data_IF_019112562428
#
_entry.id   IF_019112562428
#
_cell.length_a   1.000
_cell.length_b   1.000
_cell.length_c   1.000
_cell.angle_alpha   90.00
_cell.angle_beta   90.00
_cell.angle_gamma   90.00
#
_symmetry.space_group_name_H-M   'P 1'
#
loop_
_entity.id
_entity.type
_entity.pdbx_description
1 polymer ?
#
# COMPACT_ATOMS: atom_id res chain seq x y z
N UNK A 1 -158.64 -22.76 -10.76
CA UNK A 1 -158.04 -22.72 -10.15
C UNK A 1 -156.21 -22.10 -11.27
N UNK A 2 -155.66 -21.38 -11.30
CA UNK A 2 -153.83 -21.12 -12.05
C UNK A 2 -153.34 -20.57 -11.24
N UNK A 3 -152.29 -21.24 -10.78
CA UNK A 3 -150.73 -20.56 -10.31
C UNK A 3 -150.09 -19.14 -10.87
N UNK A 4 -149.82 -18.52 -10.59
CA UNK A 4 -148.97 -17.68 -11.22
C UNK A 4 -147.82 -17.92 -12.73
N UNK A 5 -147.61 -18.98 -12.21
CA UNK A 5 -147.18 -20.16 -13.34
C UNK A 5 -147.79 -21.49 -14.25
N UNK A 6 -149.49 -20.86 -13.92
CA UNK A 6 -150.23 -21.50 -14.72
C UNK A 6 -150.39 -22.77 -14.39
N UNK A 7 -150.14 -23.58 -13.30
CA UNK A 7 -150.90 -24.91 -13.05
C UNK A 7 -151.91 -24.70 -12.08
N UNK A 8 -152.63 -25.57 -12.34
CA UNK A 8 -154.23 -26.17 -11.53
C UNK A 8 -154.01 -26.29 -9.91
N UNK A 9 -154.02 -25.52 -8.71
CA UNK A 9 -153.71 -25.73 -7.31
C UNK A 9 -154.65 -26.36 -7.17
N UNK A 10 -154.33 -27.50 -6.09
CA UNK A 10 -155.07 -28.51 -5.17
C UNK A 10 -154.80 -27.75 -3.75
N UNK A 11 -155.79 -28.06 -3.03
CA UNK A 11 -155.97 -27.68 -1.70
C UNK A 11 -155.22 -27.55 -0.26
N UNK A 12 -154.11 -28.37 -0.97
CA UNK A 12 -153.14 -29.31 0.50
C UNK A 12 -151.76 -28.88 0.21
N UNK A 13 -151.65 -27.20 -0.87
CA UNK A 13 -149.91 -26.72 -0.83
C UNK A 13 -149.99 -25.16 0.00
N UNK A 14 -150.58 -25.03 0.49
CA UNK A 14 -150.69 -23.92 1.82
C UNK A 14 -150.20 -23.91 3.12
N UNK A 15 -148.97 -24.39 3.03
CA UNK A 15 -148.42 -24.12 4.73
C UNK A 15 -147.74 -22.84 4.63
N UNK A 16 -148.24 -22.00 4.89
CA UNK A 16 -147.06 -20.78 5.38
C UNK A 16 -145.73 -20.78 6.67
N UNK A 17 -145.00 -21.14 6.24
CA UNK A 17 -144.02 -21.44 7.56
C UNK A 17 -143.97 -19.89 8.18
N UNK A 18 -145.13 -19.61 8.62
CA UNK A 18 -145.58 -18.61 9.89
C UNK A 18 -144.41 -19.18 11.10
N UNK A 19 -142.68 -18.90 11.40
CA UNK A 19 -142.34 -19.50 12.43
C UNK A 19 -142.74 -19.02 13.71
N UNK A 20 -142.75 -20.17 14.74
CA UNK A 20 -143.22 -19.63 16.31
C UNK A 20 -142.39 -18.79 16.48
N UNK A 21 -142.86 -18.09 17.45
CA UNK A 21 -142.19 -17.05 18.39
C UNK A 21 -140.90 -17.60 19.10
N UNK A 22 -140.72 -19.16 19.18
CA UNK A 22 -139.41 -19.33 19.54
C UNK A 22 -138.61 -19.77 18.38
N UNK A 23 -138.64 -20.02 17.19
CA UNK A 23 -137.94 -19.98 16.61
C UNK A 23 -137.17 -18.70 15.97
N UNK A 24 -138.09 -17.75 15.63
CA UNK A 24 -137.57 -16.60 15.70
C UNK A 24 -136.24 -16.14 16.86
N UNK A 25 -136.67 -16.56 17.65
CA UNK A 25 -135.56 -16.17 18.97
C UNK A 25 -134.05 -17.30 18.49
N UNK A 26 -134.70 -18.45 18.43
CA UNK A 26 -133.24 -19.46 17.87
C UNK A 26 -132.47 -19.02 16.78
N UNK A 27 -133.37 -18.10 15.75
CA UNK A 27 -132.70 -17.54 14.61
C UNK A 27 -131.69 -16.49 15.00
N UNK A 28 -132.53 -15.32 15.62
CA UNK A 28 -131.69 -14.26 16.48
C UNK A 28 -130.55 -14.68 17.06
N UNK A 29 -130.56 -16.09 18.01
CA UNK A 29 -129.50 -16.00 18.82
C UNK A 29 -128.37 -17.23 17.86
N UNK A 30 -128.55 -17.56 16.90
CA UNK A 30 -127.53 -18.01 15.90
C UNK A 30 -126.96 -16.78 14.89
N UNK A 31 -127.73 -15.56 14.91
CA UNK A 31 -127.19 -14.71 13.97
C UNK A 31 -126.11 -14.27 14.73
N UNK A 32 -126.55 -13.50 16.52
CA UNK A 32 -125.65 -13.03 17.27
C UNK A 32 -124.57 -14.04 17.55
N UNK A 33 -124.32 -15.14 17.82
CA UNK A 33 -123.40 -15.93 17.69
C UNK A 33 -122.54 -15.93 16.33
N UNK A 34 -122.97 -15.84 15.58
CA UNK A 34 -122.57 -15.80 13.70
C UNK A 34 -121.76 -14.37 13.97
N UNK A 35 -122.36 -13.62 14.31
CA UNK A 35 -122.28 -11.70 14.12
C UNK A 35 -120.83 -11.68 15.68
N UNK A 36 -120.78 -12.57 16.89
CA UNK A 36 -119.86 -12.37 17.76
C UNK A 36 -118.54 -13.23 17.14
N UNK A 37 -118.54 -14.18 16.32
CA UNK A 37 -117.61 -15.24 15.56
C UNK A 37 -116.92 -14.09 14.16
N UNK A 38 -117.98 -13.62 13.65
CA UNK A 38 -117.01 -12.65 12.82
C UNK A 38 -116.00 -11.71 13.44
N UNK A 39 -117.02 -10.97 14.50
CA UNK A 39 -116.11 -10.25 14.85
C UNK A 39 -114.77 -10.28 15.88
N UNK A 40 -114.72 -11.90 16.54
CA UNK A 40 -113.74 -12.04 16.29
C UNK A 40 -112.87 -12.38 15.49
N UNK A 41 -113.05 -12.65 14.65
CA UNK A 41 -112.04 -13.21 13.63
C UNK A 41 -111.71 -12.04 12.94
N UNK A 42 -112.31 -10.48 12.71
CA UNK A 42 -111.69 -9.18 12.64
C UNK A 42 -110.97 -8.91 13.28
N UNK A 43 -110.94 -9.06 14.97
CA UNK A 43 -109.85 -8.44 15.97
C UNK A 43 -108.91 -9.50 15.20
N UNK A 44 -108.29 -10.85 15.35
CA UNK A 44 -107.46 -11.65 15.12
C UNK A 44 -107.05 -11.67 13.48
N UNK A 45 -107.61 -11.23 12.93
CA UNK A 45 -106.69 -10.56 11.40
C UNK A 45 -106.21 -8.85 11.78
N UNK A 46 -106.74 -8.07 13.00
CA UNK A 46 -106.05 -6.81 12.64
C UNK A 46 -104.95 -7.13 13.24
N UNK A 47 -105.24 -7.63 14.33
CA UNK A 47 -103.62 -8.72 15.48
C UNK A 47 -102.67 -8.64 14.72
N UNK A 48 -103.13 -9.74 13.39
CA UNK A 48 -102.43 -10.57 12.44
C UNK A 48 -101.40 -9.67 11.64
N UNK A 49 -102.23 -8.36 11.14
CA UNK A 49 -102.09 -7.38 10.17
C UNK A 49 -100.69 -6.26 11.04
N UNK A 50 -100.78 -6.20 12.77
CA UNK A 50 -100.25 -5.57 12.93
C UNK A 50 -98.86 -5.90 13.13
N UNK A 51 -98.49 -7.54 13.72
CA UNK A 51 -97.61 -8.22 14.02
C UNK A 51 -96.76 -8.27 12.78
N UNK A 52 -96.82 -8.62 11.48
CA UNK A 52 -96.58 -8.41 10.15
C UNK A 52 -96.33 -6.86 9.69
N UNK A 53 -96.75 -6.10 9.88
CA UNK A 53 -96.28 -4.68 9.70
C UNK A 53 -94.84 -4.25 10.66
N UNK A 54 -94.87 -4.68 11.94
CA UNK A 54 -93.96 -4.50 12.70
C UNK A 54 -92.75 -5.14 12.12
N UNK A 55 -92.76 -6.72 11.72
CA UNK A 55 -91.81 -7.55 11.26
C UNK A 55 -91.01 -7.05 10.05
N UNK A 56 -92.38 -6.05 9.06
CA UNK A 56 -91.66 -5.85 7.65
C UNK A 56 -90.53 -4.51 8.29
N UNK A 57 -91.39 -3.38 9.21
CA UNK A 57 -90.20 -2.83 9.83
C UNK A 57 -89.09 -3.22 10.33
N UNK A 58 -88.95 -4.41 10.99
CA UNK A 58 -87.83 -4.55 11.75
C UNK A 58 -86.65 -5.10 10.31
N UNK A 59 -87.51 -5.40 9.20
CA UNK A 59 -86.82 -6.27 7.62
C UNK A 59 -86.02 -5.11 7.35
N UNK A 60 -86.61 -4.18 7.26
CA UNK A 60 -86.12 -2.60 6.49
C UNK A 60 -85.05 -2.39 7.33
N UNK A 61 -84.78 -1.82 8.12
CA UNK A 61 -83.88 -1.71 9.29
C UNK A 61 -82.57 -3.01 9.02
N UNK A 62 -82.68 -3.77 9.31
CA UNK A 62 -81.69 -4.65 9.00
C UNK A 62 -81.30 -4.74 7.60
N UNK A 63 -82.16 -4.80 6.43
CA UNK A 63 -81.37 -4.09 5.33
C UNK A 63 -80.78 -2.93 4.96
N UNK A 64 -81.09 -1.60 5.39
CA UNK A 64 -80.40 -0.07 5.72
C UNK A 64 -79.04 -0.57 6.49
N UNK A 65 -78.85 -1.19 7.49
CA UNK A 65 -77.91 -1.63 8.58
C UNK A 65 -76.72 -2.51 7.97
N UNK A 66 -77.39 -3.32 7.17
CA UNK A 66 -76.57 -4.53 6.03
C UNK A 66 -75.39 -3.81 4.70
N UNK A 67 -76.74 -2.63 4.08
CA UNK A 67 -75.99 -1.82 2.99
C UNK A 67 -75.10 -0.76 3.43
N UNK A 68 -75.19 -0.16 4.80
CA UNK A 68 -74.04 0.60 5.34
C UNK A 68 -72.96 -0.30 5.42
N UNK A 69 -73.07 -1.65 6.30
CA UNK A 69 -71.78 -1.98 6.61
C UNK A 69 -71.10 -2.64 4.80
N UNK A 70 -71.73 -3.19 4.03
CA UNK A 70 -71.16 -3.29 2.31
C UNK A 70 -70.55 -2.02 2.00
N UNK A 71 -71.28 -0.88 2.19
CA UNK A 71 -70.53 0.14 1.51
C UNK A 71 -69.51 0.76 2.22
N UNK A 72 -69.04 0.50 3.36
CA UNK A 72 -68.09 0.92 4.39
C UNK A 72 -66.95 -0.02 4.09
N UNK A 73 -67.36 -1.87 3.77
CA UNK A 73 -66.34 -2.36 3.53
C UNK A 73 -65.62 -2.37 2.02
N UNK A 74 -66.39 -2.13 0.91
CA UNK A 74 -66.10 -1.47 -0.01
C UNK A 74 -65.24 -0.43 -0.30
N UNK A 75 -65.49 0.57 0.77
CA UNK A 75 -64.64 2.00 0.78
C UNK A 75 -63.37 1.68 1.17
N UNK A 76 -63.35 0.34 2.07
CA UNK A 76 -62.32 0.03 3.07
C UNK A 76 -61.38 -0.59 2.00
N UNK A 77 -62.29 -2.11 0.97
CA UNK A 77 -61.10 -2.64 0.44
C UNK A 77 -60.67 -1.74 -1.15
N UNK A 78 -60.76 -0.77 -1.55
CA UNK A 78 -60.36 0.26 -2.71
C UNK A 78 -59.54 1.29 -1.72
N UNK A 79 -59.41 1.44 -0.66
CA UNK A 79 -58.40 2.09 0.07
C UNK A 79 -57.11 0.92 0.27
N UNK A 80 -56.90 -0.10 0.86
CA UNK A 80 -56.26 -0.68 1.77
C UNK A 80 -55.23 -1.66 1.45
N UNK A 81 -55.68 -2.46 -0.13
CA UNK A 81 -55.20 -3.52 -0.56
C UNK A 81 -53.87 -3.43 -1.00
N UNK A 82 -53.24 -3.05 -2.21
CA UNK A 82 -51.60 -3.14 -2.67
C UNK A 82 -50.74 -2.14 -2.78
N UNK A 83 -51.27 -0.38 -2.76
CA UNK A 83 -50.28 0.62 -3.24
C UNK A 83 -48.86 0.60 -1.69
N UNK A 84 -49.94 0.31 -0.32
CA UNK A 84 -48.99 0.55 0.51
C UNK A 84 -47.81 -0.60 1.22
N UNK A 85 -48.33 -1.55 0.51
CA UNK A 85 -47.42 -3.06 0.89
C UNK A 85 -46.70 -3.24 -0.22
N UNK A 86 -47.05 -3.17 -1.68
CA UNK A 86 -45.95 -2.76 -3.02
C UNK A 86 -45.21 -1.56 -2.54
N UNK A 87 -45.44 -0.38 -2.18
CA UNK A 87 -44.47 0.53 -1.72
C UNK A 87 -43.41 0.03 -0.56
N UNK A 88 -43.76 -0.51 0.32
CA UNK A 88 -42.61 -1.05 1.39
C UNK A 88 -42.15 -1.73 0.99
N UNK A 89 -42.19 -2.75 -0.07
CA UNK A 89 -41.27 -3.66 -0.76
C UNK A 89 -40.53 -3.19 -1.77
N UNK A 90 -40.86 -1.94 -2.22
CA UNK A 90 -39.58 -1.37 -3.16
C UNK A 90 -39.01 -0.43 -2.54
N UNK A 91 -39.37 0.25 -1.20
CA UNK A 91 -38.69 0.64 -0.49
C UNK A 91 -37.33 -0.32 0.18
N UNK A 92 -37.65 -1.48 0.51
CA UNK A 92 -36.90 -2.60 1.09
C UNK A 92 -35.74 -3.12 -0.19
N UNK A 93 -36.32 -3.16 -0.99
CA UNK A 93 -35.34 -3.74 -2.44
C UNK A 93 -34.76 -2.33 -2.59
N UNK A 94 -35.05 -1.65 -2.98
CA UNK A 94 -34.06 0.28 -2.92
C UNK A 94 -33.19 0.25 -1.71
N UNK A 95 -33.34 -0.05 -1.07
CA UNK A 95 -32.42 -0.03 0.72
C UNK A 95 -31.60 -1.52 0.47
N UNK A 96 -31.87 -2.60 -0.20
CA UNK A 96 -30.91 -3.73 -0.15
C UNK A 96 -30.35 -3.16 -1.24
N UNK A 97 -30.93 -2.83 -2.71
CA UNK A 97 -29.73 -2.48 -3.52
C UNK A 97 -28.51 -1.34 -3.28
N UNK A 98 -28.46 -0.55 -2.67
CA UNK A 98 -27.98 0.72 -2.09
C UNK A 98 -26.98 -0.14 -1.03
N UNK A 99 -27.69 -1.22 -0.12
CA UNK A 99 -26.20 -1.59 0.49
C UNK A 99 -25.40 -2.67 -0.28
N UNK A 100 -26.46 -3.62 -1.48
CA UNK A 100 -25.54 -4.21 -2.07
C UNK A 100 -24.37 -3.42 -3.05
N UNK A 101 -24.59 -2.33 -3.38
CA UNK A 101 -23.86 -1.42 -4.06
C UNK A 101 -22.64 -0.52 -2.94
N UNK A 102 -22.88 -0.81 -1.65
CA UNK A 102 -21.81 -0.74 -0.73
C UNK A 102 -21.16 -1.23 -0.84
N UNK A 103 -21.94 -2.65 -0.19
CA UNK A 103 -20.39 -3.50 -0.18
C UNK A 103 -19.93 -3.94 -1.55
N UNK A 104 -20.06 -3.93 -2.53
CA UNK A 104 -19.67 -3.51 -4.02
C UNK A 104 -18.03 -3.23 -3.94
N UNK A 105 -18.76 -1.86 -4.05
CA UNK A 105 -17.46 -0.76 -3.42
C UNK A 105 -16.33 -1.16 -2.46
N UNK A 106 -16.54 -1.51 -1.41
CA UNK A 106 -15.92 -1.99 -0.15
C UNK A 106 -14.64 -2.98 -0.80
N UNK A 107 -15.77 -4.08 -1.80
CA UNK A 107 -15.21 -5.08 -1.87
C UNK A 107 -14.05 -4.86 -3.17
N UNK A 108 -14.16 -3.66 -3.50
CA UNK A 108 -13.37 -3.47 -4.58
C UNK A 108 -11.99 -2.60 -4.25
N UNK A 109 -12.39 -1.75 -2.86
CA UNK A 109 -10.93 -1.14 -2.05
C UNK A 109 -10.39 -2.40 -1.20
N UNK A 110 -10.75 -3.04 -0.74
CA UNK A 110 -10.23 -4.71 -0.36
C UNK A 110 -9.16 -4.82 -1.66
N UNK A 111 -9.89 -5.41 -2.36
CA UNK A 111 -8.94 -6.04 -3.77
C UNK A 111 -7.72 -5.55 -4.53
N UNK A 112 -8.34 -3.98 -4.70
CA UNK A 112 -6.98 -2.93 -4.55
C UNK A 112 -5.86 -2.46 -3.33
N UNK A 113 -6.66 -2.96 -2.15
CA UNK A 113 -5.09 -3.02 -1.28
C UNK A 113 -4.80 -3.98 -0.76
N UNK A 114 -4.92 -5.44 -1.28
CA UNK A 114 -4.36 -6.97 -1.70
C UNK A 114 -3.07 -7.02 -2.68
N UNK A 115 -3.79 -5.94 -3.72
CA UNK A 115 -2.62 -5.73 -4.51
C UNK A 115 -1.52 -4.69 -4.00
N UNK A 116 -1.88 -3.44 -3.42
CA UNK A 116 -0.80 -2.77 -2.97
C UNK A 116 -0.13 -3.06 -1.99
N UNK A 117 -0.55 -3.90 -0.86
CA UNK A 117 0.11 -4.89 0.11
C UNK A 117 1.29 -5.58 -0.45
N UNK A 118 0.81 -6.79 -1.41
CA UNK A 118 1.72 -7.43 -2.22
C UNK A 118 2.86 -6.27 -3.25
N UNK A 119 2.47 -5.56 -3.56
CA UNK A 119 3.52 -4.86 -4.24
C UNK A 119 4.31 -4.14 -3.39
N UNK A 120 4.20 -3.69 -2.32
CA UNK A 120 4.62 -3.34 -1.32
C UNK A 120 5.69 -4.26 -0.36
N UNK A 121 5.19 -5.55 -0.51
CA UNK A 121 6.18 -6.48 0.15
C UNK A 121 7.18 -7.14 -0.68
N UNK A 122 6.93 -7.06 -1.97
CA UNK A 122 7.83 -7.01 -3.14
C UNK A 122 8.77 -6.20 -2.84
N UNK A 123 8.65 -4.96 -3.09
CA UNK A 123 9.46 -3.94 -3.24
C UNK A 123 10.46 -3.47 -1.53
N UNK A 124 9.52 -4.01 -0.75
CA UNK A 124 10.38 -4.31 0.58
C UNK A 124 11.52 -5.24 0.72
N UNK A 125 11.03 -6.48 0.18
CA UNK A 125 12.23 -7.08 0.31
C UNK A 125 13.12 -6.80 -0.66
N UNK A 126 13.12 -6.22 -1.85
CA UNK A 126 14.12 -5.90 -2.73
C UNK A 126 14.98 -4.87 -2.14
N UNK A 127 14.55 -4.16 -1.66
CA UNK A 127 14.71 -3.00 -0.73
C UNK A 127 15.98 -3.49 0.42
N UNK A 128 15.70 -4.47 1.30
CA UNK A 128 16.01 -4.56 2.36
C UNK A 128 17.35 -5.67 1.86
N UNK A 129 16.85 -6.20 0.58
CA UNK A 129 18.20 -7.33 -0.10
C UNK A 129 18.90 -6.46 -0.68
N UNK A 130 19.05 -5.00 -1.55
CA UNK A 130 19.63 -4.38 -1.56
C UNK A 130 20.77 -2.98 -0.41
N UNK A 131 19.87 -2.89 0.69
CA UNK A 131 20.45 -2.52 1.72
C UNK A 131 21.39 -3.38 2.79
N UNK A 132 21.19 -4.91 2.54
CA UNK A 132 21.94 -5.44 2.76
C UNK A 132 23.17 -5.92 1.97
N UNK A 133 23.30 -5.56 0.75
CA UNK A 133 24.28 -5.87 -0.01
C UNK A 133 25.28 -4.59 0.30
N UNK A 134 24.87 -3.17 -0.18
CA UNK A 134 25.15 -2.32 0.05
C UNK A 134 25.97 -2.11 1.46
N UNK A 135 25.68 -2.22 2.64
CA UNK A 135 26.35 -2.46 4.27
C UNK A 135 27.50 -3.75 3.80
N UNK A 136 27.22 -4.83 2.97
CA UNK A 136 28.44 -5.29 2.68
C UNK A 136 29.31 -4.73 2.04
N UNK A 137 28.48 -4.70 1.31
CA UNK A 137 29.86 -3.60 0.28
C UNK A 137 30.40 -2.49 1.06
N UNK A 138 30.10 -1.36 2.11
CA UNK A 138 30.90 -0.68 2.63
C UNK A 138 31.69 -1.31 3.83
N UNK A 139 31.50 -2.29 4.65
CA UNK A 139 32.13 -3.11 5.35
C UNK A 139 33.13 -3.49 4.55
N UNK A 140 33.36 -4.02 3.28
CA UNK A 140 34.63 -4.66 2.48
C UNK A 140 35.58 -3.91 2.16
N UNK A 141 34.95 -2.33 1.38
CA UNK A 141 35.49 -0.78 1.47
C UNK A 141 36.16 -0.62 2.77
N UNK A 142 35.77 -0.51 4.01
CA UNK A 142 36.53 -0.03 4.77
C UNK A 142 37.62 -0.67 5.17
N UNK A 143 37.17 -2.29 5.20
CA UNK A 143 38.49 -3.13 5.44
C UNK A 143 39.31 -3.13 4.61
N UNK A 144 39.32 -3.07 3.24
CA UNK A 144 40.00 -3.25 2.03
C UNK A 144 41.38 -1.87 2.33
N UNK A 145 40.45 -0.50 2.81
CA UNK A 145 40.76 0.66 2.58
C UNK A 145 41.85 0.85 4.12
N UNK A 146 41.38 0.27 4.98
CA UNK A 146 42.25 0.07 6.36
C UNK A 146 43.36 -0.46 6.14
N UNK A 147 43.37 -2.05 5.56
CA UNK A 147 44.36 -2.76 4.90
C UNK A 147 45.23 -2.37 3.96
N UNK A 148 45.32 -1.12 3.00
CA UNK A 148 46.16 -0.14 1.65
C UNK A 148 46.64 0.86 3.15
N UNK A 149 45.67 1.41 3.67
CA UNK A 149 46.83 2.57 4.65
C UNK A 149 47.46 1.50 5.69
N UNK A 150 47.29 0.78 6.11
CA UNK A 150 48.03 0.12 7.08
C UNK A 150 49.60 -0.63 6.15
N UNK A 151 49.15 -1.16 5.01
CA UNK A 151 50.30 -2.16 4.30
C UNK A 151 51.16 -0.37 3.53
N UNK A 152 50.19 0.87 3.70
CA UNK A 152 51.34 2.05 2.65
C UNK A 152 52.18 2.29 4.30
N UNK A 153 51.81 1.94 5.50
CA UNK A 153 52.49 2.81 6.57
C UNK A 153 53.24 1.86 7.02
N UNK A 154 53.29 0.50 7.07
CA UNK A 154 54.51 -0.69 7.02
C UNK A 154 55.40 -0.63 5.96
N UNK A 155 55.12 -0.10 4.75
CA UNK A 155 56.23 0.17 3.42
C UNK A 155 57.16 1.44 4.03
N UNK A 156 56.21 2.84 4.77
CA UNK A 156 56.97 3.54 4.33
C UNK A 156 57.79 3.51 6.12
N UNK A 157 56.94 3.26 6.89
CA UNK A 157 57.84 2.76 7.95
C UNK A 157 59.46 2.47 7.77
N UNK A 158 59.28 1.06 6.88
CA UNK A 158 60.62 0.37 7.35
C UNK A 158 61.62 1.34 6.34
N UNK A 159 61.06 1.58 5.12
CA UNK A 159 61.88 2.49 3.68
C UNK A 159 62.61 4.36 5.03
N UNK A 160 61.54 4.47 5.29
CA UNK A 160 61.82 5.77 6.54
C UNK A 160 62.76 5.46 7.54
N UNK A 161 63.00 4.50 8.27
CA UNK A 161 63.84 3.95 8.94
C UNK A 161 65.66 3.51 8.79
N UNK A 162 65.33 3.33 7.47
CA UNK A 162 66.47 3.30 6.66
C UNK A 162 67.31 4.31 5.79
N UNK A 163 66.21 5.29 5.74
CA UNK A 163 66.78 6.36 5.12
C UNK A 163 67.70 7.25 5.68
N UNK A 164 68.48 8.16 5.59
CA UNK A 164 69.23 9.20 5.82
C UNK A 164 68.23 10.15 7.12
N UNK A 165 66.84 10.18 6.57
CA UNK A 165 66.23 10.82 7.74
C UNK A 165 66.55 9.52 9.49
N UNK A 166 66.49 8.65 9.49
CA UNK A 166 66.78 7.23 10.56
C UNK A 166 65.80 8.04 11.58
N UNK A 167 64.10 7.75 11.38
CA UNK A 167 63.03 7.60 11.79
C UNK A 167 62.87 6.30 13.06
N UNK A 168 62.25 6.63 13.89
CA UNK A 168 61.75 5.73 14.92
C UNK A 168 60.41 5.02 14.05
N UNK A 169 59.52 5.79 13.73
CA UNK A 169 58.45 5.62 13.48
C UNK A 169 57.77 6.69 12.46
N UNK A 170 57.24 6.21 11.42
CA UNK A 170 56.56 7.09 10.22
C UNK A 170 55.74 6.53 9.68
N UNK A 171 54.59 7.74 9.80
CA UNK A 171 53.23 6.74 9.17
C UNK A 171 52.28 8.21 8.31
N UNK A 172 51.31 7.74 7.75
CA UNK A 172 50.70 9.11 7.17
C UNK A 172 49.44 9.04 8.08
N UNK A 173 48.70 10.49 8.14
CA UNK A 173 47.49 10.55 8.69
C UNK A 173 46.27 10.65 7.61
N UNK A 174 45.30 11.20 7.93
CA UNK A 174 44.35 10.86 7.90
C UNK A 174 44.29 11.88 6.34
N UNK A 175 44.96 12.97 6.40
CA UNK A 175 44.91 13.50 5.09
C UNK A 175 45.93 13.27 4.38
N UNK A 176 46.66 12.23 4.50
CA UNK A 176 47.37 11.65 3.78
C UNK A 176 48.88 11.97 3.66
N UNK A 177 48.98 12.67 4.95
CA UNK A 177 50.25 13.77 5.16
C UNK A 177 51.41 12.69 5.89
N UNK A 178 52.72 12.91 5.60
CA UNK A 178 53.70 12.24 6.18
C UNK A 178 53.68 12.72 7.96
N UNK A 179 53.54 11.93 8.80
CA UNK A 179 53.96 11.99 10.26
C UNK A 179 54.49 11.08 10.83
N UNK A 180 56.24 11.92 11.01
CA UNK A 180 57.27 11.96 11.42
C UNK A 180 57.50 11.43 12.91
N UNK A 181 57.82 10.14 13.43
CA UNK A 181 57.99 10.74 14.79
C UNK A 181 56.51 11.63 16.51
N UNK A 182 55.79 11.30 15.52
CA UNK A 182 54.58 11.61 16.03
C UNK A 182 54.73 13.38 16.18
N UNK A 183 54.92 13.68 15.00
CA UNK A 183 55.08 15.32 14.72
C UNK A 183 55.66 16.21 15.57
N UNK A 184 57.19 15.58 15.91
CA UNK A 184 58.47 15.92 16.37
C UNK A 184 59.50 16.56 15.39
N UNK A 185 59.44 18.24 15.43
CA UNK A 185 60.24 19.07 14.31
C UNK A 185 61.69 17.80 14.40
N UNK A 186 61.99 18.00 12.55
CA UNK A 186 63.42 17.43 12.34
C UNK A 186 64.27 18.53 11.40
N UNK A 187 65.26 18.18 11.53
CA UNK A 187 66.17 18.90 10.55
C UNK A 187 65.51 19.76 9.08
N UNK A 188 66.11 20.24 8.70
CA UNK A 188 65.59 21.12 6.96
C UNK A 188 65.81 19.89 6.03
N UNK A 189 66.92 19.53 6.52
CA UNK A 189 67.57 18.20 5.77
C UNK A 189 66.89 16.81 5.49
N UNK A 190 65.94 16.37 6.64
CA UNK A 190 64.97 15.39 6.84
C UNK A 190 63.99 15.40 5.60
N UNK A 191 63.88 17.02 4.91
CA UNK A 191 62.23 16.82 4.16
C UNK A 191 62.64 16.22 2.94
N UNK A 192 63.91 15.99 1.87
CA UNK A 192 63.90 15.41 0.77
C UNK A 192 64.09 13.85 1.39
N UNK A 193 64.54 13.15 2.32
CA UNK A 193 64.63 11.65 2.02
C UNK A 193 62.73 10.84 2.50
N UNK A 194 62.15 12.56 3.19
CA UNK A 194 61.03 11.98 4.21
C UNK A 194 59.83 11.74 2.65
N UNK A 195 60.13 12.71 1.75
CA UNK A 195 59.24 13.09 0.43
C UNK A 195 59.39 12.13 -1.03
N UNK A 196 60.90 11.59 -0.45
CA UNK A 196 61.20 10.71 -1.85
C UNK A 196 61.21 9.22 -1.37
N UNK A 197 61.13 8.97 0.21
CA UNK A 197 60.24 7.65 0.22
C UNK A 197 59.14 7.67 0.59
N UNK A 198 58.24 8.32 0.57
CA UNK A 198 56.61 9.07 0.46
C UNK A 198 56.34 8.24 -0.95
N UNK A 199 56.64 9.15 -2.32
CA UNK A 199 56.30 8.72 -3.65
C UNK A 199 57.35 7.24 -3.65
N UNK A 200 58.32 6.86 -3.25
CA UNK A 200 58.74 5.32 -3.75
C UNK A 200 57.68 4.24 -3.09
N UNK A 201 57.27 4.53 -1.68
CA UNK A 201 56.12 3.90 -1.36
C UNK A 201 54.61 4.12 -2.08
N UNK A 202 54.54 4.97 -2.81
CA UNK A 202 53.56 5.05 -3.69
C UNK A 202 53.50 4.58 -4.78
N UNK A 203 54.82 4.35 -5.61
CA UNK A 203 55.19 3.81 -6.59
C UNK A 203 54.49 1.84 -6.05
N UNK A 204 55.57 1.73 -4.91
CA UNK A 204 55.31 0.28 -4.43
C UNK A 204 54.08 -0.35 -4.25
N UNK A 205 52.91 0.70 -3.71
CA UNK A 205 51.72 0.03 -3.51
C UNK A 205 50.80 -0.14 -4.87
N UNK A 206 51.32 1.11 -5.76
CA UNK A 206 50.76 0.65 -7.20
C UNK A 206 51.04 -0.35 -7.80
N UNK A 207 52.13 -0.83 -7.96
CA UNK A 207 52.74 -1.96 -8.24
C UNK A 207 52.09 -3.17 -7.87
N UNK A 208 52.16 -3.31 -6.14
CA UNK A 208 51.38 -4.09 -5.51
C UNK A 208 49.73 -4.72 -5.28
N UNK A 209 49.59 -3.25 -5.58
CA UNK A 209 47.59 -3.58 -5.59
C UNK A 209 47.17 -3.04 -7.01
N UNK A 210 46.96 -3.86 -8.01
CA UNK A 210 45.96 -3.49 -9.08
C UNK A 210 45.01 -2.28 -9.54
N UNK A 211 44.06 -1.94 -8.43
CA UNK A 211 43.44 -1.45 -7.72
C UNK A 211 43.38 0.07 -7.51
N UNK A 212 45.08 0.37 -7.22
CA UNK A 212 45.90 1.97 -7.00
C UNK A 212 45.77 2.56 -8.20
N UNK A 213 45.53 3.64 -8.59
CA UNK A 213 45.71 4.33 -10.02
C UNK A 213 46.59 4.95 -10.05
N UNK A 214 47.45 5.04 -8.96
CA UNK A 214 49.03 5.70 -8.94
C UNK A 214 49.82 5.50 -10.49
N UNK A 215 50.24 6.45 -11.41
CA UNK A 215 51.06 6.19 -12.01
C UNK A 215 52.24 4.74 -11.71
N UNK A 216 52.39 4.04 -12.61
CA UNK A 216 53.91 3.26 -12.21
C UNK A 216 55.28 3.80 -12.81
N UNK A 217 55.31 5.04 -12.53
CA UNK A 217 55.93 6.17 -13.24
C UNK A 217 56.37 7.63 -12.26
N UNK A 218 58.18 7.24 -12.04
CA UNK A 218 58.22 8.12 -11.08
C UNK A 218 59.41 8.90 -11.88
N UNK A 219 59.32 10.58 -11.76
CA UNK A 219 60.30 11.24 -11.93
C UNK A 219 60.72 11.95 -10.83
N UNK A 220 61.42 12.18 -10.55
CA UNK A 220 62.35 13.13 -9.17
C UNK A 220 63.82 13.55 -9.50
N UNK A 221 63.81 14.98 -8.86
CA UNK A 221 64.49 15.65 -9.46
C UNK A 221 65.26 16.01 -8.06
N UNK A 222 66.37 16.12 -8.12
CA UNK A 222 67.28 16.26 -6.65
C UNK A 222 68.33 17.19 -7.19
N UNK A 223 67.94 18.51 -7.21
CA UNK A 223 69.45 19.30 -7.40
C UNK A 223 69.82 19.72 -6.26
N UNK A 224 71.38 19.48 -6.29
CA UNK A 224 72.43 19.89 -5.14
C UNK A 224 72.00 20.76 -4.28
N UNK A 225 71.04 22.00 -4.75
CA UNK A 225 71.15 23.13 -3.64
C UNK A 225 69.61 22.80 -2.63
N UNK A 226 69.11 21.14 -2.67
CA UNK A 226 67.88 20.83 -2.06
C UNK A 226 68.55 20.47 -0.75
N UNK A 227 69.95 21.12 -0.17
CA UNK A 227 70.80 20.41 1.51
C UNK A 227 70.74 18.98 1.63
N UNK A 228 71.05 18.26 0.80
CA UNK A 228 71.33 16.51 1.07
C UNK A 228 72.86 16.75 1.23
N UNK A 229 73.42 16.46 1.35
CA UNK A 229 74.62 15.86 1.35
C UNK A 229 75.09 14.41 0.37
N UNK A 230 76.00 14.46 -0.02
CA UNK A 230 76.20 13.46 -1.22
C UNK A 230 75.65 12.00 -0.63
N UNK A 231 76.29 11.54 0.36
CA UNK A 231 76.47 10.03 1.12
C UNK A 231 74.89 9.70 1.66
N UNK A 232 74.02 10.72 1.54
CA UNK A 232 72.83 10.35 2.23
C UNK A 232 71.66 10.52 0.87
N UNK A 233 72.34 11.09 0.18
CA UNK A 233 71.65 10.70 -1.33
C UNK A 233 71.33 9.08 -1.94
N UNK A 234 72.79 9.15 -1.93
CA UNK A 234 72.90 7.74 -2.78
C UNK A 234 72.75 6.60 -1.69
N UNK A 235 72.41 6.71 -0.07
CA UNK A 235 71.77 5.96 0.58
C UNK A 235 70.18 5.64 0.42
N UNK A 236 69.42 7.08 0.39
CA UNK A 236 68.11 7.23 0.25
C UNK A 236 68.13 6.53 -1.81
N UNK A 237 68.43 6.64 -2.64
CA UNK A 237 68.62 6.35 -3.60
C UNK A 237 68.62 4.46 -3.83
N UNK A 238 69.06 4.49 -2.69
CA UNK A 238 69.37 2.51 -2.84
C UNK A 238 68.32 1.46 -2.14
N UNK A 239 67.52 3.14 -1.43
CA UNK A 239 65.86 2.48 -0.84
C UNK A 239 65.14 2.05 -1.92
N UNK A 240 65.51 2.55 -3.05
CA UNK A 240 64.66 2.25 -4.45
C UNK A 240 64.22 0.94 -4.50
N UNK A 241 65.34 0.14 -4.47
CA UNK A 241 65.34 -1.15 -4.25
C UNK A 241 64.34 -2.07 -3.59
N UNK A 242 65.03 -1.72 -2.54
CA UNK A 242 64.22 -2.18 -0.95
C UNK A 242 62.43 -1.66 -1.64
N UNK A 243 61.92 -0.64 -1.92
CA UNK A 243 60.35 -0.38 -2.32
C UNK A 243 60.01 -1.32 -3.23
N UNK A 244 60.95 -1.68 -4.27
CA UNK A 244 60.61 -2.54 -5.54
C UNK A 244 60.10 -4.00 -5.09
N UNK A 245 61.25 -4.14 -3.80
CA UNK A 245 60.84 -5.53 -3.25
C UNK A 245 59.75 -5.67 -2.54
N UNK A 246 59.89 -4.72 -2.04
CA UNK A 246 58.22 -4.75 -0.89
C UNK A 246 56.97 -4.68 -1.59
N UNK A 247 56.63 -4.46 -2.29
CA UNK A 247 55.71 -4.22 -3.80
C UNK A 247 55.60 -5.72 -4.10
N UNK A 248 56.40 -6.65 -4.39
CA UNK A 248 56.28 -7.57 -4.51
C UNK A 248 54.74 -9.14 -3.09
N UNK A 249 54.09 -9.29 -3.52
CA UNK A 249 53.05 -10.36 -2.66
C UNK A 249 53.71 -11.32 -2.19
N UNK A 250 54.43 -12.23 -2.87
CA UNK A 250 55.58 -13.62 -2.64
C UNK A 250 56.97 -13.33 -3.24
N UNK A 251 57.86 -13.64 -2.91
CA UNK A 251 59.23 -13.54 -2.57
C UNK A 251 59.76 -13.68 -4.24
N UNK A 252 58.90 -15.26 -4.94
CA UNK A 252 59.31 -15.01 -6.03
C UNK A 252 58.81 -14.55 -7.41
N UNK A 253 58.00 -13.96 -6.73
CA UNK A 253 57.19 -12.53 -7.69
C UNK A 253 58.16 -11.65 -8.72
N UNK A 254 58.04 -11.56 -9.64
CA UNK A 254 58.36 -11.05 -10.55
C UNK A 254 58.14 -9.36 -10.42
N UNK A 255 59.07 -8.18 -10.46
CA UNK A 255 58.64 -6.69 -10.33
C UNK A 255 57.58 -6.66 -11.36
N UNK A 256 56.65 -5.83 -11.53
CA UNK A 256 55.43 -5.51 -12.40
C UNK A 256 56.56 -3.94 -13.03
N UNK A 257 56.02 -3.92 -14.28
CA UNK A 257 56.72 -3.12 -15.79
C UNK A 257 56.88 -1.54 -14.29
N UNK A 258 57.39 -0.90 -14.73
CA UNK A 258 57.81 0.65 -13.83
C UNK A 258 58.60 1.73 -14.88
N UNK A 259 58.47 2.57 -14.68
CA UNK A 259 59.49 3.56 -15.45
C UNK A 259 60.11 4.55 -13.89
N UNK A 260 61.33 4.45 -14.10
CA UNK A 260 61.85 5.54 -13.12
C UNK A 260 62.80 7.10 -13.60
N UNK A 261 63.04 8.02 -13.94
CA UNK A 261 63.67 9.09 -14.08
C UNK A 261 64.10 9.90 -12.97
N UNK A 262 65.40 9.44 -12.78
CA UNK A 262 66.32 10.27 -11.67
C UNK A 262 67.28 11.37 -12.50
N UNK A 263 66.43 12.85 -11.96
CA UNK A 263 67.82 14.03 -11.80
C UNK A 263 68.82 13.85 -10.85
N UNK A 264 69.81 13.90 -10.67
CA UNK A 264 70.77 14.27 -9.71
C UNK A 264 72.43 14.50 -10.15
N UNK A 265 73.29 14.68 -9.06
CA UNK A 265 74.41 15.95 -9.41
C UNK A 265 75.79 14.74 -9.93
N UNK A 266 76.51 14.78 -10.69
CA UNK A 266 77.29 13.71 -11.51
C UNK A 266 78.25 12.96 -10.28
N UNK A 267 77.85 11.89 -10.75
CA UNK A 267 78.18 10.59 -9.92
C UNK A 267 77.40 10.62 -8.81
N UNK A 268 76.39 11.36 -8.33
CA UNK A 268 75.56 11.08 -7.15
C UNK A 268 74.76 10.11 -6.81
N UNK A 269 75.36 8.79 -7.19
CA UNK A 269 74.03 7.75 -7.60
C UNK A 269 74.63 6.52 -7.19
N UNK A 270 73.70 5.31 -6.71
CA UNK A 270 74.83 4.35 -6.64
C UNK A 270 75.59 3.50 -7.85
N UNK A 271 76.38 2.72 -7.56
CA UNK A 271 77.31 2.25 -8.78
C UNK A 271 76.39 1.32 -9.65
N UNK A 272 75.57 0.67 -9.16
CA UNK A 272 75.26 -0.07 -10.14
C UNK A 272 74.04 0.53 -10.83
N UNK A 273 73.80 1.33 -10.82
CA UNK A 273 72.98 2.15 -11.43
C UNK A 273 73.72 3.18 -12.96
N UNK A 274 74.91 3.13 -12.98
CA UNK A 274 75.46 3.70 -13.66
C UNK A 274 75.12 3.41 -15.48
N UNK A 275 75.20 2.31 -15.21
CA UNK A 275 74.86 1.61 -16.49
C UNK A 275 73.23 2.03 -17.11
N UNK A 276 72.57 2.51 -16.36
CA UNK A 276 71.29 3.17 -16.60
C UNK A 276 71.16 5.09 -16.64
N UNK A 277 72.60 5.41 -16.97
CA UNK A 277 72.93 6.89 -17.26
C UNK A 277 72.58 7.09 -18.82
N UNK A 278 72.05 8.09 -18.93
CA UNK A 278 71.50 8.14 -20.33
C UNK A 278 71.82 10.15 -21.16
N UNK A 279 72.31 10.63 -20.11
CA UNK A 279 73.07 12.04 -19.96
C UNK A 279 73.18 12.33 -18.89
N UNK A 280 74.34 12.83 -18.91
CA UNK A 280 75.70 13.93 -18.56
C UNK A 280 75.70 15.46 -18.68
N UNK A 281 75.89 16.05 -17.79
CA UNK A 281 75.73 17.23 -17.77
C UNK A 281 77.28 18.01 -16.79
N UNK A 282 78.14 18.77 -17.69
CA UNK A 282 79.18 18.39 -16.75
C UNK A 282 79.73 20.51 -17.24
N UNK A 283 79.93 21.43 -15.85
CA UNK A 283 80.03 22.41 -16.51
C UNK A 283 81.79 22.90 -16.37
N UNK A 284 82.48 21.97 -15.71
CA UNK A 284 83.77 21.87 -16.24
C UNK A 284 84.53 21.94 -17.36
N UNK A 285 83.56 20.63 -17.90
CA UNK A 285 83.86 20.40 -19.21
C UNK A 285 82.81 20.95 -20.46
N UNK A 286 82.47 22.11 -20.51
CA UNK A 286 81.38 22.74 -21.15
C UNK A 286 80.46 21.98 -21.49
N UNK A 287 79.84 21.03 -21.08
CA UNK A 287 78.56 19.67 -21.71
C UNK A 287 77.28 20.49 -21.07
N UNK A 288 76.83 21.27 -21.49
CA UNK A 288 75.58 21.93 -21.11
C UNK A 288 74.17 20.42 -21.62
N UNK A 289 73.29 21.00 -21.10
CA UNK A 289 71.90 20.50 -21.50
C UNK A 289 71.63 21.01 -22.84
N UNK A 290 72.14 22.01 -23.60
CA UNK A 290 71.38 23.52 -24.23
C UNK A 290 72.85 23.73 -24.75
N UNK A 291 73.23 23.37 -25.94
CA UNK A 291 74.30 22.72 -27.28
C UNK A 291 74.18 24.23 -27.67
N UNK A 292 75.23 25.31 -27.55
CA UNK A 292 74.87 26.41 -28.37
C UNK A 292 74.35 26.31 -30.04
N UNK A 293 73.70 27.00 -30.50
CA UNK A 293 73.38 26.90 -32.23
C UNK A 293 74.90 26.87 -32.84
N UNK A 294 74.83 26.30 -33.53
CA UNK A 294 76.26 26.72 -34.57
C UNK A 294 75.60 27.59 -35.57
#
# INVERSE_FOLDING_TARGET
KKCICGSKIKENNYEKFLYDTSEYKEILKYKNKSLETINSALNFYDEEFQKLNIEIQNIQKKINELNKFLKDAIESIEYSGNSQMTDDIDRKITKIKDEIFELKKLEDLYQQKDKYDKSFNTKNLEYTSKQKTFKNLEYQYKETHNSVITNFNIIYNILMKKSSANTKKAIIDDDYMPLIDGGVYREKSASVPIRMMYFFTLLSMSLKYPKIKHPKFLLMDTPEEAGIDENHLETNIKLFDTALNLSKNYENEKIKDYQFILTTGLEKYPEKYEKYVKLDFNKEESRFILKSKK
#
